data_IF_870666236766
#
_entry.id   IF_870666236766
#
_cell.length_a   1.000
_cell.length_b   1.000
_cell.length_c   1.000
_cell.angle_alpha   90.00
_cell.angle_beta   90.00
_cell.angle_gamma   90.00
#
_symmetry.space_group_name_H-M   'P 1'
#
loop_
_entity.id
_entity.type
_entity.pdbx_description
1 polymer ?
#
# COMPACT_ATOMS: atom_id res chain seq x y z
N UNK A 1 -30.84 -3.94 -7.22
CA UNK A 1 -30.53 -2.94 -8.67
C UNK A 1 -29.39 -1.80 -8.55
N UNK A 2 -27.95 -1.86 -8.64
CA UNK A 2 -27.42 -0.61 -8.42
C UNK A 2 -27.96 -0.43 -9.63
N UNK A 3 -28.36 0.52 -10.11
CA UNK A 3 -28.66 1.32 -11.65
C UNK A 3 -27.18 2.71 -11.17
N UNK A 4 -26.10 2.48 -11.71
CA UNK A 4 -24.91 3.15 -11.71
C UNK A 4 -25.30 4.24 -12.75
N UNK A 5 -26.23 4.88 -12.35
CA UNK A 5 -26.63 6.57 -12.88
C UNK A 5 -25.02 7.01 -13.03
N UNK A 6 -24.05 6.78 -13.60
CA UNK A 6 -22.54 7.49 -13.96
C UNK A 6 -23.18 8.79 -14.74
N UNK A 7 -23.30 9.86 -14.00
CA UNK A 7 -23.56 10.78 -14.71
C UNK A 7 -22.14 11.25 -15.85
N UNK A 8 -21.95 10.58 -16.89
CA UNK A 8 -21.32 10.92 -17.94
C UNK A 8 -21.23 12.46 -18.37
N UNK A 9 -22.10 13.12 -18.03
CA UNK A 9 -21.59 14.48 -19.02
C UNK A 9 -20.05 15.20 -18.41
N UNK A 10 -19.39 14.96 -19.61
CA UNK A 10 -17.97 15.33 -19.32
C UNK A 10 -17.68 16.95 -19.60
N UNK A 11 -18.83 17.90 -19.37
CA UNK A 11 -19.31 18.94 -19.63
C UNK A 11 -18.59 19.29 -18.21
N UNK A 12 -16.91 20.11 -18.49
CA UNK A 12 -16.25 21.05 -16.53
C UNK A 12 -17.50 21.93 -16.70
N UNK A 13 -17.56 22.44 -14.94
CA UNK A 13 -18.48 23.68 -15.02
C UNK A 13 -20.00 23.17 -14.97
N UNK A 14 -20.57 22.06 -15.52
CA UNK A 14 -21.79 21.98 -15.16
C UNK A 14 -22.90 22.01 -14.07
N UNK A 15 -22.01 22.24 -13.11
CA UNK A 15 -22.69 22.17 -12.25
C UNK A 15 -23.16 20.93 -11.24
N UNK A 16 -22.31 19.47 -11.53
CA UNK A 16 -22.41 18.06 -10.89
C UNK A 16 -22.29 18.17 -10.03
N UNK A 17 -21.01 18.90 -8.96
CA UNK A 17 -21.45 18.73 -7.64
C UNK A 17 -22.22 19.19 -6.72
N UNK A 18 -22.56 21.14 -7.28
CA UNK A 18 -23.78 21.68 -6.92
C UNK A 18 -25.21 21.07 -6.84
N UNK A 19 -25.59 20.33 -7.92
CA UNK A 19 -27.24 19.96 -8.24
C UNK A 19 -27.44 18.61 -7.99
N UNK A 20 -26.21 18.21 -8.09
CA UNK A 20 -26.49 16.34 -8.29
C UNK A 20 -25.63 16.22 -7.05
N UNK A 21 -24.51 15.97 -6.70
CA UNK A 21 -23.63 15.69 -5.84
C UNK A 21 -24.41 15.98 -4.47
N UNK A 22 -23.93 17.11 -4.27
CA UNK A 22 -24.19 17.82 -2.59
C UNK A 22 -25.94 17.31 -2.36
N UNK A 23 -26.78 17.51 -3.11
CA UNK A 23 -28.56 17.28 -3.14
C UNK A 23 -28.89 15.78 -2.70
N UNK A 24 -28.08 14.59 -3.38
CA UNK A 24 -28.05 13.76 -3.21
C UNK A 24 -27.49 13.01 -1.60
N UNK A 25 -25.92 13.23 -1.45
CA UNK A 25 -25.71 13.31 -0.11
C UNK A 25 -26.78 14.04 0.90
N UNK A 26 -26.95 15.19 1.02
CA UNK A 26 -27.72 16.01 1.96
C UNK A 26 -29.03 15.19 2.51
N UNK A 27 -29.11 14.02 1.39
CA UNK A 27 -30.90 12.97 1.79
C UNK A 27 -30.25 12.34 2.72
N UNK A 28 -28.89 12.18 3.36
CA UNK A 28 -28.68 11.12 3.56
C UNK A 28 -29.55 9.77 4.37
N UNK A 29 -29.54 9.28 3.65
CA UNK A 29 -30.56 7.98 3.33
C UNK A 29 -29.71 6.55 3.21
N UNK A 30 -28.26 6.60 2.74
CA UNK A 30 -27.74 5.73 2.69
C UNK A 30 -26.21 5.52 2.94
N UNK A 31 -25.44 4.85 2.82
CA UNK A 31 -23.97 5.13 3.46
C UNK A 31 -23.26 6.10 1.62
N UNK A 32 -22.16 6.44 1.73
CA UNK A 32 -21.50 6.69 0.72
C UNK A 32 -20.35 6.97 0.60
N UNK A 33 -19.57 6.32 -0.34
CA UNK A 33 -18.59 6.80 -0.86
C UNK A 33 -17.87 7.86 -1.74
N UNK A 34 -17.60 8.90 -1.46
CA UNK A 34 -17.48 10.23 -2.41
C UNK A 34 -16.00 10.18 -2.56
N UNK A 35 -15.55 10.48 -4.13
CA UNK A 35 -14.29 10.88 -4.39
C UNK A 35 -14.51 12.68 -4.37
N UNK A 36 -13.82 13.58 -3.55
CA UNK A 36 -13.84 14.98 -3.61
C UNK A 36 -12.64 15.34 -3.71
N UNK A 37 -11.96 15.54 -4.64
CA UNK A 37 -10.56 16.29 -5.05
C UNK A 37 -10.61 17.83 -4.73
N UNK A 38 -11.23 18.48 -4.63
CA UNK A 38 -10.96 19.62 -4.29
C UNK A 38 -11.72 20.05 -2.54
N UNK A 39 -12.39 19.15 -1.98
CA UNK A 39 -12.53 18.76 -0.59
C UNK A 39 -14.02 19.74 -0.55
N UNK A 40 -14.38 20.33 -1.28
CA UNK A 40 -15.71 20.92 -1.51
C UNK A 40 -17.00 20.03 -1.37
N UNK A 41 -17.31 19.11 -1.22
CA UNK A 41 -18.41 18.31 -0.93
C UNK A 41 -18.48 18.26 0.89
N UNK A 42 -17.60 17.65 1.08
CA UNK A 42 -17.34 16.81 2.66
C UNK A 42 -16.70 18.54 3.65
N UNK A 43 -16.70 19.16 3.20
CA UNK A 43 -16.85 21.00 3.97
C UNK A 43 -18.35 21.46 3.85
N UNK A 44 -18.97 21.02 2.82
CA UNK A 44 -20.57 21.52 2.33
C UNK A 44 -21.51 20.76 3.23
N UNK A 45 -21.07 19.37 3.22
CA UNK A 45 -21.71 18.63 3.40
C UNK A 45 -21.78 17.71 5.14
N UNK A 46 -19.93 17.97 5.74
CA UNK A 46 -19.57 16.86 6.33
C UNK A 46 -20.38 17.32 7.73
N UNK A 47 -20.55 18.11 8.12
CA UNK A 47 -21.19 18.42 9.39
C UNK A 47 -22.45 18.04 9.51
N UNK A 48 -23.30 18.29 8.72
CA UNK A 48 -24.74 17.38 7.91
C UNK A 48 -24.98 16.27 8.53
N UNK A 49 -24.00 15.83 7.87
CA UNK A 49 -23.70 14.32 8.06
C UNK A 49 -23.08 13.49 9.69
N UNK A 50 -22.43 14.15 9.55
CA UNK A 50 -22.43 14.07 11.69
C UNK A 50 -23.25 14.29 12.26
N UNK A 51 -24.44 15.03 12.02
CA UNK A 51 -25.11 15.83 13.30
C UNK A 51 -26.51 14.82 12.98
N UNK A 52 -26.71 13.69 11.42
CA UNK A 52 -27.73 12.49 11.20
C UNK A 52 -27.14 11.30 11.58
N UNK A 53 -26.21 11.57 12.52
CA UNK A 53 -25.90 10.39 12.75
C UNK A 53 -24.40 9.10 11.91
N UNK A 54 -23.90 10.11 10.83
CA UNK A 54 -22.84 9.42 9.87
C UNK A 54 -21.55 9.38 10.77
N UNK A 55 -20.99 8.58 10.58
CA UNK A 55 -19.27 8.28 10.90
C UNK A 55 -18.93 8.69 9.61
N UNK A 56 -17.97 9.95 9.59
CA UNK A 56 -17.21 10.76 8.51
C UNK A 56 -15.98 10.19 8.27
N UNK A 57 -15.39 9.66 7.56
CA UNK A 57 -14.09 8.62 7.14
C UNK A 57 -13.43 9.73 6.19
N UNK A 58 -12.25 10.25 5.98
CA UNK A 58 -11.77 11.32 5.14
C UNK A 58 -10.10 10.38 4.32
N UNK A 59 -9.93 10.13 3.61
CA UNK A 59 -8.74 10.09 3.45
C UNK A 59 -8.30 11.50 2.58
N UNK A 60 -7.41 11.94 2.80
CA UNK A 60 -7.00 13.41 2.00
C UNK A 60 -5.34 13.02 1.80
N UNK A 61 -5.09 12.92 0.68
CA UNK A 61 -3.40 12.71 0.61
C UNK A 61 -3.40 13.74 -0.01
N UNK A 62 -3.74 15.41 -0.09
CA UNK A 62 -3.16 16.79 -0.06
C UNK A 62 -2.35 16.98 1.17
N UNK A 63 -3.59 17.22 2.14
CA UNK A 63 -3.05 17.18 3.97
C UNK A 63 -3.38 16.29 4.66
N UNK A 64 -1.88 15.38 4.29
CA UNK A 64 -1.90 14.21 5.06
C UNK A 64 -2.35 14.05 6.15
N UNK A 65 -1.57 15.11 7.20
CA UNK A 65 -1.88 15.68 8.46
C UNK A 65 -3.31 15.44 8.86
N UNK A 66 -4.46 16.19 8.16
CA UNK A 66 -5.63 16.01 8.40
C UNK A 66 -6.32 14.61 8.16
N UNK A 67 -5.51 13.85 7.54
CA UNK A 67 -6.25 12.79 7.11
C UNK A 67 -6.61 11.65 7.92
N UNK A 68 -7.38 10.53 7.93
CA UNK A 68 -7.46 9.44 8.57
C UNK A 68 -6.57 8.18 7.95
N UNK A 69 -5.92 7.34 8.92
CA UNK A 69 -4.94 6.82 8.92
C UNK A 69 -5.63 5.36 8.06
N UNK A 70 -4.45 4.99 7.10
CA UNK A 70 -5.34 4.04 6.22
C UNK A 70 -3.71 2.60 6.00
N UNK A 71 -4.25 1.42 6.71
CA UNK A 71 -3.04 0.44 6.92
C UNK A 71 -3.56 -0.65 5.61
N UNK A 72 -3.08 -1.03 4.86
CA UNK A 72 -3.97 -1.53 3.86
C UNK A 72 -3.71 -3.22 4.48
N UNK A 73 -2.58 -3.39 5.59
CA UNK A 73 -2.63 -4.77 5.63
C UNK A 73 -4.07 -5.53 6.98
N UNK A 74 -4.88 -4.58 7.36
CA UNK A 74 -5.76 -4.50 8.16
C UNK A 74 -7.21 -5.28 6.89
N UNK A 75 -6.66 -5.54 5.48
CA UNK A 75 -7.90 -5.41 4.83
C UNK A 75 -7.03 -6.90 4.03
N UNK A 76 -6.11 -7.42 4.26
CA UNK A 76 -5.56 -8.34 3.55
C UNK A 76 -6.41 -9.32 5.01
N UNK A 77 -7.22 -10.81 3.81
CA UNK A 77 -7.87 -11.59 4.96
C UNK A 77 -7.21 -12.93 4.29
N UNK A 78 -6.53 -12.66 2.69
CA UNK A 78 -5.80 -13.79 2.42
C UNK A 78 -4.38 -13.95 1.77
N UNK A 79 -3.63 -14.94 1.58
CA UNK A 79 -2.85 -14.99 0.46
C UNK A 79 -3.00 -14.63 -0.98
N UNK A 80 -3.92 -14.60 -1.36
CA UNK A 80 -4.58 -13.68 -2.87
C UNK A 80 -4.22 -12.44 -2.57
N UNK A 81 -4.82 -11.92 -1.66
CA UNK A 81 -4.98 -9.84 -0.96
C UNK A 81 -3.65 -9.56 -1.09
N UNK A 82 -2.44 -10.33 -0.43
CA UNK A 82 -1.37 -10.17 -0.57
C UNK A 82 -1.08 -9.79 -2.39
N UNK A 83 -0.72 -10.71 -2.90
CA UNK A 83 -0.30 -10.74 -4.08
C UNK A 83 -1.07 -9.54 -5.02
N UNK A 84 -1.80 -9.18 -4.52
CA UNK A 84 -3.03 -8.22 -5.46
C UNK A 84 -2.26 -6.74 -5.08
N UNK A 85 -2.48 -6.96 -3.49
CA UNK A 85 -1.64 -5.67 -3.34
C UNK A 85 -0.33 -5.62 -3.73
N UNK A 86 0.67 -6.51 -3.60
CA UNK A 86 1.72 -6.17 -4.76
C UNK A 86 1.91 -6.39 -5.55
N UNK A 87 1.34 -7.02 -6.66
CA UNK A 87 0.86 -6.52 -7.73
C UNK A 87 0.48 -4.96 -8.30
N UNK A 88 -0.49 -4.53 -7.82
CA UNK A 88 -1.48 -3.09 -7.73
C UNK A 88 -0.28 -2.48 -7.70
N UNK A 89 0.40 -2.50 -6.12
CA UNK A 89 1.94 -1.24 -6.26
C UNK A 89 2.99 -1.29 -6.92
N UNK A 90 2.92 -2.34 -7.87
CA UNK A 90 4.08 -2.78 -9.04
C UNK A 90 3.48 -1.57 -10.20
N UNK A 91 2.20 -2.10 -10.67
CA UNK A 91 1.28 -1.46 -11.54
C UNK A 91 1.32 0.10 -10.96
N UNK A 92 0.40 0.55 -10.38
CA UNK A 92 0.92 2.08 -10.05
C UNK A 92 1.97 3.26 -9.91
N UNK A 93 3.09 1.94 -9.39
CA UNK A 93 4.09 2.44 -9.43
C UNK A 93 5.57 2.78 -11.37
N UNK A 94 4.52 1.97 -11.91
CA UNK A 94 5.49 1.94 -13.09
C UNK A 94 5.29 3.02 -14.05
N UNK A 95 5.86 3.65 -14.54
CA UNK A 95 6.18 5.16 -15.04
C UNK A 95 5.16 5.28 -16.55
N UNK A 96 3.87 6.26 -16.92
CA UNK A 96 3.50 5.67 -17.54
C UNK A 96 4.13 6.26 -18.70
N UNK A 97 4.13 4.81 -19.73
CA UNK A 97 5.40 5.10 -21.58
C UNK A 97 5.98 4.39 -20.94
N UNK A 98 6.86 3.86 -19.95
CA UNK A 98 7.96 2.93 -20.28
C UNK A 98 7.30 1.42 -20.37
N UNK A 99 7.14 1.15 -20.75
CA UNK A 99 7.67 -0.83 -21.18
C UNK A 99 8.77 -0.77 -20.32
N UNK A 100 8.20 -1.55 -19.22
CA UNK A 100 9.86 -1.90 -17.91
C UNK A 100 10.75 -2.89 -19.16
N UNK A 101 11.74 -2.04 -19.07
CA UNK A 101 13.15 -2.03 -19.84
C UNK A 101 13.80 -3.86 -19.60
N UNK A 102 13.40 -4.17 -18.42
CA UNK A 102 13.45 -5.61 -18.52
C UNK A 102 12.61 -5.66 -17.21
N UNK A 103 11.76 -6.70 -17.35
CA UNK A 103 10.41 -7.41 -16.30
C UNK A 103 10.92 -8.05 -15.69
N UNK A 104 12.57 -8.89 -15.26
CA UNK A 104 13.18 -9.70 -14.03
C UNK A 104 13.66 -8.98 -13.55
N UNK A 105 13.79 -7.62 -13.53
CA UNK A 105 13.88 -6.67 -12.03
C UNK A 105 12.32 -6.69 -11.13
N UNK A 106 11.09 -6.24 -11.85
CA UNK A 106 10.49 -5.90 -11.71
C UNK A 106 9.76 -7.47 -11.01
N UNK A 107 9.92 -8.19 -11.33
CA UNK A 107 10.04 -9.74 -10.75
C UNK A 107 10.15 -10.00 -9.74
N UNK A 108 11.64 -10.06 -9.76
CA UNK A 108 12.32 -10.09 -8.91
C UNK A 108 12.10 -9.41 -7.44
N UNK A 109 12.03 -7.89 -7.51
CA UNK A 109 11.71 -7.02 -6.73
C UNK A 109 10.24 -7.41 -6.23
N UNK A 110 9.32 -7.67 -6.69
CA UNK A 110 8.08 -8.51 -6.25
C UNK A 110 8.14 -9.70 -5.17
N UNK A 111 9.20 -10.36 -5.60
CA UNK A 111 9.58 -12.01 -4.75
C UNK A 111 9.73 -11.60 -3.70
N UNK A 112 10.72 -10.10 -3.47
CA UNK A 112 11.50 -9.56 -2.00
C UNK A 112 9.83 -9.31 -1.23
N UNK A 113 9.48 -8.22 -2.04
CA UNK A 113 7.99 -7.30 -1.57
C UNK A 113 7.21 -8.49 -0.75
N UNK A 114 6.86 -9.55 -1.64
CA UNK A 114 5.80 -10.49 -0.90
C UNK A 114 6.46 -11.61 0.15
N UNK A 115 7.93 -11.69 0.36
CA UNK A 115 8.59 -12.45 1.39
C UNK A 115 8.52 -11.42 2.33
N UNK A 116 8.64 -9.92 2.19
CA UNK A 116 8.78 -9.21 3.63
C UNK A 116 7.25 -8.78 4.22
N UNK A 117 6.07 -9.10 3.18
CA UNK A 117 4.53 -8.79 3.47
C UNK A 117 4.30 -9.72 4.30
N UNK A 118 4.12 -10.98 3.27
CA UNK A 118 4.00 -12.58 4.26
C UNK A 118 4.86 -12.33 5.28
N UNK A 119 5.90 -12.02 5.49
CA UNK A 119 6.72 -12.30 7.01
C UNK A 119 6.10 -11.27 7.80
N UNK A 120 5.78 -10.23 7.44
CA UNK A 120 5.09 -9.08 8.66
C UNK A 120 3.30 -9.59 8.77
N UNK A 121 2.43 -10.31 8.32
CA UNK A 121 1.33 -10.86 8.35
C UNK A 121 1.36 -11.84 9.19
N UNK A 122 2.32 -13.14 8.80
CA UNK A 122 2.18 -14.12 9.88
C UNK A 122 3.56 -14.48 10.93
N UNK A 123 4.02 -13.51 11.17
CA UNK A 123 4.83 -13.46 11.43
C UNK A 123 5.30 -12.71 12.97
N UNK A 124 5.11 -11.41 12.75
CA UNK A 124 5.00 -9.89 13.36
C UNK A 124 3.40 -9.88 13.98
N UNK A 125 3.83 -8.86 15.28
CA UNK A 125 1.98 -8.34 16.21
C UNK A 125 1.57 -7.75 15.35
N UNK A 126 0.71 -7.24 15.27
CA UNK A 126 -0.47 -6.24 15.05
C UNK A 126 0.34 -5.37 14.20
N UNK A 127 0.84 -4.89 15.22
CA UNK A 127 0.79 -3.06 15.03
C UNK A 127 2.55 -3.03 14.52
N UNK A 128 3.26 -3.98 14.18
CA UNK A 128 4.26 -3.84 12.98
C UNK A 128 3.51 -4.27 11.69
N UNK A 129 2.44 -4.84 11.40
CA UNK A 129 1.87 -5.23 9.97
C UNK A 129 1.56 -4.01 9.36
N UNK A 130 2.36 -2.74 8.92
CA UNK A 130 2.15 -1.75 8.03
C UNK A 130 3.77 -1.77 7.16
N UNK A 131 3.69 -0.74 6.18
CA UNK A 131 4.39 -0.43 5.14
C UNK A 131 5.59 0.19 5.98
N UNK A 132 5.46 1.21 6.93
CA UNK A 132 6.81 1.90 7.68
C UNK A 132 7.89 0.45 8.38
N UNK A 133 7.12 -0.69 8.81
CA UNK A 133 7.99 -1.63 8.58
C UNK A 133 8.71 -2.84 8.22
N UNK A 134 7.57 -2.23 6.41
CA UNK A 134 8.23 -3.03 5.65
C UNK A 134 9.49 -2.20 4.89
N UNK A 135 9.31 -1.10 5.30
CA UNK A 135 10.63 0.04 4.98
C UNK A 135 11.96 -0.91 6.00
N UNK A 136 11.48 -0.59 7.24
CA UNK A 136 12.54 -0.91 7.95
C UNK A 136 12.83 -2.51 7.87
N UNK A 137 12.64 -3.56 7.39
CA UNK A 137 12.81 -4.84 7.11
C UNK A 137 13.94 -4.52 5.90
N UNK A 138 13.85 -3.89 5.00
CA UNK A 138 13.97 -3.21 4.00
C UNK A 138 15.68 -2.96 4.13
N UNK A 139 16.40 -2.07 4.79
CA UNK A 139 17.30 -1.34 5.23
C UNK A 139 17.75 -2.48 6.07
N UNK A 140 17.24 -3.16 6.56
CA UNK A 140 17.86 -4.38 7.52
C UNK A 140 18.42 -5.31 6.57
N UNK A 141 18.00 -5.30 5.31
CA UNK A 141 18.50 -6.26 4.35
C UNK A 141 19.72 -6.26 3.49
N UNK A 142 20.38 -5.14 4.33
CA UNK A 142 21.96 -4.60 3.04
C UNK A 142 22.70 -5.25 2.42
N UNK A 143 23.19 -5.63 1.31
CA UNK A 143 23.87 -6.76 0.76
C UNK A 143 24.98 -5.95 0.68
N UNK A 144 26.45 -6.37 1.17
CA UNK A 144 27.33 -6.06 0.45
C UNK A 144 28.40 -6.72 -0.63
N UNK A 145 28.47 -5.84 -1.82
CA UNK A 145 29.22 -6.34 -3.15
C UNK A 145 30.78 -6.67 -2.59
N UNK A 146 31.46 -6.19 -1.89
CA UNK A 146 32.83 -6.48 -0.92
C UNK A 146 32.77 -8.04 -0.33
N UNK A 147 31.91 -8.21 0.27
CA UNK A 147 32.17 -9.25 1.97
C UNK A 147 30.79 -10.39 0.79
N UNK A 148 30.83 -11.85 0.35
CA UNK A 148 30.26 -12.68 0.39
C UNK A 148 30.10 -13.09 1.37
N UNK A 149 31.03 -13.27 2.27
CA UNK A 149 29.62 -13.91 3.86
C UNK A 149 29.39 -13.31 4.60
N UNK A 150 28.85 -11.56 4.34
CA UNK A 150 28.20 -10.90 4.78
C UNK A 150 27.04 -11.14 4.83
N UNK A 151 26.36 -10.88 6.01
CA UNK A 151 25.08 -12.07 6.53
C UNK A 151 24.21 -10.60 7.65
N UNK A 152 23.20 -10.15 6.06
CA UNK A 152 22.74 -8.90 7.03
C UNK A 152 21.36 -9.28 8.44
N UNK A 153 20.75 -8.76 9.01
CA UNK A 153 19.82 -8.61 10.20
C UNK A 153 18.96 -9.75 9.58
N UNK A 154 18.15 -9.00 8.09
CA UNK A 154 16.94 -9.64 7.43
C UNK A 154 17.36 -11.13 7.60
N UNK A 155 18.67 -11.44 6.80
CA UNK A 155 19.02 -12.81 6.34
C UNK A 155 19.03 -13.48 7.79
N UNK A 156 19.26 -13.31 8.61
CA UNK A 156 19.00 -14.01 10.23
C UNK A 156 17.73 -14.22 10.77
N UNK A 157 16.81 -13.28 10.39
CA UNK A 157 14.97 -13.28 10.85
C UNK A 157 14.88 -14.04 9.54
N UNK A 158 15.19 -14.32 8.79
CA UNK A 158 14.65 -15.25 7.31
C UNK A 158 14.93 -16.70 7.93
N UNK A 159 16.61 -16.82 8.42
CA UNK A 159 17.04 -18.16 8.39
C UNK A 159 16.20 -18.92 9.95
N UNK A 160 16.32 -17.88 11.01
CA UNK A 160 15.27 -18.27 11.79
C UNK A 160 13.79 -18.84 11.66
N UNK A 161 13.34 -18.04 11.11
CA UNK A 161 11.75 -18.89 10.34
C UNK A 161 12.16 -20.13 9.59
N UNK A 162 12.94 -20.36 8.49
CA UNK A 162 13.30 -21.32 8.07
C UNK A 162 13.26 -22.27 9.05
N UNK A 163 14.48 -21.81 9.92
CA UNK A 163 14.44 -23.26 11.04
C UNK A 163 13.54 -23.68 11.73
N UNK A 164 12.42 -22.85 12.02
CA UNK A 164 11.17 -22.98 12.55
C UNK A 164 10.31 -23.78 11.75
N UNK A 165 10.00 -23.22 10.37
CA UNK A 165 9.16 -23.97 9.52
C UNK A 165 9.49 -23.63 7.95
N UNK A 166 10.05 -24.42 8.18
CA UNK A 166 10.66 -24.34 6.58
C UNK A 166 9.82 -24.51 5.44
N UNK A 167 9.18 -24.51 5.01
CA UNK A 167 7.70 -24.37 4.39
C UNK A 167 7.08 -23.33 4.38
N UNK A 168 7.51 -22.71 5.55
CA UNK A 168 6.65 -21.37 5.19
C UNK A 168 6.74 -20.37 3.89
N UNK A 169 5.29 -19.65 3.49
CA UNK A 169 5.08 -18.67 2.08
C UNK A 169 6.30 -17.74 2.48
N UNK A 170 6.45 -17.22 3.60
CA UNK A 170 7.82 -16.55 3.31
C UNK A 170 8.99 -16.67 2.91
N UNK A 171 9.17 -17.54 3.67
CA UNK A 171 10.54 -18.33 3.73
C UNK A 171 11.12 -18.75 1.93
N UNK A 172 9.93 -19.18 1.29
CA UNK A 172 10.08 -19.33 -0.26
C UNK A 172 10.32 -18.46 -1.03
N UNK A 173 9.67 -17.47 -0.85
CA UNK A 173 9.57 -15.58 -1.31
C UNK A 173 11.25 -15.52 -0.93
N UNK A 174 11.77 -15.39 -0.28
CA UNK A 174 12.74 -14.65 0.34
C UNK A 174 14.02 -15.69 -0.14
N UNK A 175 14.18 -17.36 -0.29
CA UNK A 175 14.91 -18.12 -0.90
C UNK A 175 15.12 -17.71 -2.60
N UNK A 176 13.34 -17.29 -2.57
CA UNK A 176 13.59 -17.11 -4.45
C UNK A 176 14.33 -15.96 -5.03
N UNK A 177 13.84 -14.55 -4.04
CA UNK A 177 15.00 -13.93 -4.14
C UNK A 177 16.09 -13.95 -3.94
N UNK A 178 16.75 -14.63 -2.79
CA UNK A 178 18.24 -14.35 -2.41
C UNK A 178 19.11 -15.69 -2.97
N UNK A 179 18.57 -16.01 -4.25
CA UNK A 179 19.26 -17.64 -4.88
C UNK A 179 20.49 -16.55 -6.32
N UNK A 180 20.26 -15.61 -6.34
CA UNK A 180 20.78 -14.42 -6.68
C UNK A 180 22.51 -14.08 -6.41
N UNK A 181 23.53 -13.90 -6.90
CA UNK A 181 24.50 -13.03 -6.97
C UNK A 181 24.31 -11.72 -5.87
N UNK A 182 25.27 -11.64 -4.95
CA UNK A 182 25.50 -10.08 -4.08
C UNK A 182 25.15 -9.04 -5.54
N UNK A 183 25.44 -8.61 -6.28
CA UNK A 183 25.47 -7.55 -6.88
C UNK A 183 24.53 -7.50 -7.59
N UNK A 184 23.50 -9.12 -7.84
CA UNK A 184 21.71 -8.86 -8.46
C UNK A 184 21.10 -8.80 -7.24
N UNK A 185 21.44 -9.15 -5.97
CA UNK A 185 20.38 -9.23 -4.83
C UNK A 185 20.46 -7.18 -4.44
N UNK A 186 21.76 -7.06 -5.06
CA UNK A 186 21.94 -5.43 -4.48
C UNK A 186 20.98 -4.24 -5.68
N UNK A 187 20.48 -4.83 -7.26
CA UNK A 187 20.18 -4.28 -8.23
C UNK A 187 18.37 -4.79 -7.70
N UNK A 188 17.89 -5.59 -7.17
CA UNK A 188 16.67 -5.63 -6.52
C UNK A 188 16.35 -5.17 -5.66
N UNK A 189 17.12 -4.74 -4.37
CA UNK A 189 16.96 -4.02 -3.58
C UNK A 189 16.78 -2.40 -4.15
N UNK A 190 17.36 -1.87 -4.44
CA UNK A 190 17.78 -0.83 -5.75
C UNK A 190 16.40 -0.70 -6.10
N UNK A 191 16.04 -1.39 -7.13
CA UNK A 191 14.59 -1.69 -7.88
C UNK A 191 13.37 -1.17 -6.72
N UNK A 192 13.35 -2.25 -5.53
CA UNK A 192 12.20 -2.04 -4.53
C UNK A 192 12.39 -1.21 -4.14
N UNK A 193 13.39 -0.31 -3.60
CA UNK A 193 13.37 0.88 -3.07
C UNK A 193 13.06 2.26 -3.80
N UNK A 194 13.18 1.77 -5.04
CA UNK A 194 12.44 3.03 -6.18
C UNK A 194 10.91 2.53 -6.57
N UNK A 195 10.59 1.70 -6.14
CA UNK A 195 9.27 1.22 -6.35
C UNK A 195 8.25 1.96 -5.06
N UNK A 196 9.21 1.87 -4.12
CA UNK A 196 8.65 2.12 -2.48
C UNK A 196 9.19 3.78 -2.20
N UNK A 197 9.30 4.21 -2.93
CA UNK A 197 10.14 5.35 -2.62
C UNK A 197 9.01 6.31 -2.05
N UNK A 198 8.02 6.81 -2.22
CA UNK A 198 7.02 7.52 -1.35
C UNK A 198 6.69 7.07 -0.17
N UNK A 199 7.25 6.16 0.16
CA UNK A 199 6.81 5.50 1.79
C UNK A 199 8.20 5.98 2.55
N UNK A 200 9.08 6.51 2.33
CA UNK A 200 10.16 7.48 2.78
C UNK A 200 9.35 8.46 3.54
N UNK A 201 8.25 9.81 2.94
CA UNK A 201 8.12 10.55 3.15
C UNK A 201 7.72 10.24 4.93
N UNK A 202 7.86 11.25 5.62
CA UNK A 202 7.30 10.56 6.85
C UNK A 202 5.90 11.18 7.28
N UNK A 203 4.89 11.35 6.47
CA UNK A 203 3.79 11.97 6.00
C UNK A 203 2.63 10.87 5.58
N UNK A 204 3.67 9.90 4.24
CA UNK A 204 2.97 9.12 3.92
C UNK A 204 3.02 7.68 5.26
N UNK A 205 4.18 7.75 6.00
CA UNK A 205 4.55 6.69 6.98
C UNK A 205 4.12 6.82 7.92
N UNK A 206 3.41 7.99 8.44
CA UNK A 206 2.75 8.19 9.36
C UNK A 206 0.68 7.26 9.02
N UNK A 207 0.54 8.61 7.72
CA UNK A 207 -0.50 7.75 7.34
C UNK A 207 -1.04 6.48 7.00
N UNK A 208 0.30 5.34 6.66
CA UNK A 208 -0.07 3.77 6.64
C UNK A 208 0.32 3.47 7.79
N UNK A 209 0.86 3.94 9.14
CA UNK A 209 0.93 2.85 9.82
C UNK A 209 0.08 2.51 10.68
N UNK A 210 -1.32 2.91 11.13
CA UNK A 210 -2.37 2.52 11.76
C UNK A 210 -3.48 2.66 10.14
N UNK A 211 -4.51 2.26 11.02
CA UNK A 211 -5.65 1.79 10.11
C UNK A 211 -7.46 2.81 11.30
N UNK A 212 -7.62 3.71 10.59
CA UNK A 212 -8.62 4.56 11.33
C UNK A 212 -10.18 4.70 10.47
N UNK A 213 -10.21 3.80 8.92
CA UNK A 213 -10.80 3.69 8.12
C UNK A 213 -12.15 2.02 8.16
N UNK A 214 -11.67 1.71 8.88
CA UNK A 214 -12.34 0.18 9.47
C UNK A 214 -13.44 0.27 10.61
#
# INVERSE_FOLDING_TARGET
>A
DWSSDVCSSDLSGAGKTRFYCKPNIMQANTSFVVLDPKGEIIRDTGDLLEKKGYEVRVLDLINMEKSHCYNPFRYITSDNDVQKLVTNMFKSTTPKGSQSSNPFWDTAASMLLLALIFYLKYEAPEEEQNFPMVMEMLRAGDVSEEDESYYSPLDSLFYDLEMRQPDHIAVKYYKAYHSGSAKTLKSIQITLAARLEKFNLESVAMLTATDELD
#
